data_IF_704994563643
#
_entry.id   IF_704994563643
#
_cell.length_a   1.000
_cell.length_b   1.000
_cell.length_c   1.000
_cell.angle_alpha   90.00
_cell.angle_beta   90.00
_cell.angle_gamma   90.00
#
_symmetry.space_group_name_H-M   'P 1'
#
loop_
_entity.id
_entity.type
_entity.pdbx_description
1 polymer ?
#
# COMPACT_ATOMS: atom_id res chain seq x y z
N UNK A 1 18.76 6.67 -1.92
CA UNK A 1 18.79 7.17 -0.44
C UNK A 1 18.08 6.03 0.15
N UNK A 2 18.29 5.45 1.59
CA UNK A 2 17.76 4.53 2.56
C UNK A 2 16.12 5.30 3.01
N UNK A 3 15.16 4.26 2.89
CA UNK A 3 13.85 5.17 2.51
C UNK A 3 13.57 4.58 4.26
N UNK A 4 12.65 5.36 4.97
CA UNK A 4 11.80 4.40 6.40
C UNK A 4 11.46 2.84 6.18
N UNK A 5 11.11 2.41 5.02
CA UNK A 5 10.33 1.34 4.45
C UNK A 5 11.52 0.44 4.01
N UNK A 6 13.13 0.70 3.82
CA UNK A 6 14.27 -0.19 3.47
C UNK A 6 13.34 -2.09 3.92
N UNK A 7 12.87 -1.87 5.24
CA UNK A 7 12.89 -3.53 5.79
C UNK A 7 11.82 -4.51 4.93
N UNK A 8 11.22 -3.49 4.62
CA UNK A 8 9.66 -4.02 4.21
C UNK A 8 10.24 -4.29 2.39
N UNK A 9 10.75 -3.25 1.63
CA UNK A 9 10.80 -3.34 0.39
C UNK A 9 11.52 -4.60 -0.07
N UNK A 10 12.90 -4.72 0.96
CA UNK A 10 13.79 -5.74 1.04
C UNK A 10 12.65 -7.57 1.30
N UNK A 11 11.50 -7.62 1.70
CA UNK A 11 10.74 -8.33 1.50
C UNK A 11 10.20 -9.22 0.09
N UNK A 12 10.76 -8.10 -0.71
CA UNK A 12 10.45 -8.10 -2.13
C UNK A 12 11.52 -9.04 -3.01
N UNK A 13 11.52 -10.15 -3.29
CA UNK A 13 12.35 -11.01 -3.95
C UNK A 13 12.56 -10.70 -5.46
N UNK A 14 11.75 -10.18 -6.43
CA UNK A 14 11.81 -9.60 -7.48
C UNK A 14 12.28 -8.74 -7.66
N UNK A 15 13.21 -8.46 -8.72
CA UNK A 15 13.97 -7.11 -8.67
C UNK A 15 13.27 -5.81 -9.14
N UNK A 16 12.56 -6.01 -10.52
CA UNK A 16 11.74 -5.47 -11.27
C UNK A 16 10.52 -4.70 -10.06
N UNK A 17 9.69 -5.94 -9.72
CA UNK A 17 9.00 -5.04 -8.55
C UNK A 17 9.45 -4.14 -7.63
N UNK A 18 10.51 -4.62 -7.16
CA UNK A 18 11.57 -3.84 -6.35
C UNK A 18 11.82 -2.45 -6.59
N UNK A 19 12.33 -2.60 -8.16
CA UNK A 19 12.52 -1.18 -8.73
C UNK A 19 11.61 -0.10 -8.96
N UNK A 20 9.85 -0.90 -9.14
CA UNK A 20 8.94 -0.10 -9.40
C UNK A 20 8.08 0.18 -8.11
N UNK A 21 8.19 -0.68 -6.71
CA UNK A 21 7.71 0.00 -6.02
C UNK A 21 9.14 1.45 -5.46
N UNK A 22 10.68 1.33 -5.48
CA UNK A 22 11.13 2.82 -5.41
C UNK A 22 10.67 3.64 -5.96
N UNK A 23 11.04 3.57 -7.48
CA UNK A 23 10.22 4.25 -8.05
C UNK A 23 9.00 5.13 -7.75
N UNK A 24 7.99 4.63 -6.93
CA UNK A 24 6.74 5.01 -6.78
C UNK A 24 6.57 5.74 -5.41
N UNK A 25 7.35 5.31 -4.70
CA UNK A 25 7.86 5.50 -3.22
C UNK A 25 8.75 7.21 -3.32
N UNK A 26 9.51 7.21 -4.37
CA UNK A 26 10.69 8.30 -4.80
C UNK A 26 9.66 9.50 -5.40
N UNK A 27 8.74 9.48 -6.12
CA UNK A 27 7.35 10.34 -6.73
C UNK A 27 6.07 10.18 -6.33
N UNK A 28 6.10 9.83 -4.85
CA UNK A 28 4.57 9.83 -4.10
C UNK A 28 4.73 11.05 -2.92
N UNK A 29 3.85 12.33 -2.31
CA UNK A 29 3.37 13.30 -2.06
C UNK A 29 4.61 13.06 -0.77
N UNK A 30 5.21 14.03 -0.52
CA UNK A 30 5.87 14.23 0.84
C UNK A 30 5.43 13.98 2.16
N UNK A 31 4.26 14.53 2.13
CA UNK A 31 3.86 14.33 3.07
C UNK A 31 3.40 12.77 4.35
N UNK A 32 3.28 11.98 3.13
CA UNK A 32 3.35 10.06 3.17
C UNK A 32 4.03 9.84 4.04
N UNK A 33 5.43 10.58 4.20
CA UNK A 33 6.96 10.18 5.13
C UNK A 33 6.77 10.67 6.89
N UNK A 34 5.20 11.56 6.63
CA UNK A 34 5.24 12.50 8.39
C UNK A 34 3.92 12.49 9.02
N UNK A 35 2.72 12.24 7.60
CA UNK A 35 1.36 12.37 8.07
C UNK A 35 1.20 11.52 9.15
N UNK A 36 -0.19 11.21 10.13
CA UNK A 36 -0.46 10.04 10.56
C UNK A 36 -1.50 9.54 9.60
N UNK A 37 -1.54 8.23 10.31
CA UNK A 37 -2.52 7.21 9.12
C UNK A 37 -3.97 7.69 9.40
N UNK A 38 -4.31 8.65 10.31
CA UNK A 38 -6.08 8.75 10.24
C UNK A 38 -6.19 10.26 10.93
N UNK A 39 -6.37 11.28 10.29
CA UNK A 39 -6.95 12.27 10.96
C UNK A 39 -7.87 12.64 12.24
N UNK A 40 -8.18 11.54 12.42
CA UNK A 40 -9.04 12.06 13.22
C UNK A 40 -8.57 11.05 14.94
N UNK A 41 -7.48 9.84 14.50
CA UNK A 41 -7.49 9.03 15.15
C UNK A 41 -8.41 7.84 16.05
N UNK A 42 -9.67 7.89 15.45
CA UNK A 42 -10.74 7.25 16.05
C UNK A 42 -10.81 5.79 15.48
N UNK A 43 -10.24 5.30 14.93
CA UNK A 43 -10.19 3.51 14.68
C UNK A 43 -8.63 3.34 14.59
N UNK A 44 -7.45 3.92 14.53
CA UNK A 44 -6.32 3.50 14.64
C UNK A 44 -5.68 3.20 15.81
N UNK A 45 -4.87 2.37 16.15
CA UNK A 45 -3.74 2.08 17.35
C UNK A 45 -2.85 3.38 17.23
N UNK A 46 -2.39 3.72 18.89
CA UNK A 46 -2.11 4.91 19.04
C UNK A 46 -0.31 4.77 18.04
N UNK A 47 -0.03 3.86 17.77
CA UNK A 47 1.33 3.71 17.17
C UNK A 47 1.48 4.36 15.87
N UNK A 48 0.09 4.27 15.03
CA UNK A 48 -0.02 4.89 14.06
C UNK A 48 -0.93 6.22 13.76
N UNK A 49 -0.56 7.07 15.19
CA UNK A 49 -0.53 8.66 15.25
C UNK A 49 0.24 9.68 15.01
N UNK A 50 0.00 10.79 14.83
CA UNK A 50 1.02 11.44 15.31
C UNK A 50 1.86 11.43 14.27
N UNK A 51 3.13 11.95 14.15
CA UNK A 51 4.36 11.97 13.05
C UNK A 51 4.87 10.88 12.35
N UNK A 52 4.87 10.42 11.65
CA UNK A 52 5.73 9.75 10.91
C UNK A 52 4.49 8.31 10.63
N UNK A 53 2.82 8.52 11.25
CA UNK A 53 2.16 7.38 11.62
C UNK A 53 1.70 6.85 10.62
N UNK A 54 1.57 7.09 9.65
CA UNK A 54 0.95 6.53 8.69
C UNK A 54 2.39 5.66 7.32
N UNK A 55 3.47 5.45 8.22
CA UNK A 55 4.64 4.98 7.86
C UNK A 55 4.58 3.60 8.69
N UNK A 56 4.36 3.60 9.57
CA UNK A 56 4.09 3.01 10.69
C UNK A 56 3.05 1.87 10.61
N UNK A 57 1.70 2.45 10.26
CA UNK A 57 0.50 1.68 9.88
C UNK A 57 0.81 0.92 8.51
N UNK A 58 1.73 1.23 7.32
CA UNK A 58 2.13 0.88 6.34
C UNK A 58 3.13 -0.67 6.64
N UNK A 59 3.64 -0.38 7.61
CA UNK A 59 4.94 -1.11 8.64
C UNK A 59 3.86 -2.62 8.75
N UNK A 60 2.98 -2.14 9.73
CA UNK A 60 1.82 -3.07 10.44
C UNK A 60 1.05 -3.75 9.22
N UNK A 61 0.60 -2.73 7.98
CA UNK A 61 -0.01 -3.49 7.16
C UNK A 61 0.79 -4.25 6.01
N UNK A 62 1.98 -4.44 5.75
CA UNK A 62 2.99 -5.61 5.23
C UNK A 62 3.46 -6.35 5.95
N UNK A 63 3.30 -6.45 7.76
CA UNK A 63 3.71 -7.71 8.41
C UNK A 63 2.46 -8.14 8.04
N UNK A 64 1.60 -8.25 8.56
CA UNK A 64 -0.08 -8.65 8.54
C UNK A 64 0.35 -9.02 7.13
N UNK A 65 0.35 -9.11 6.17
CA UNK A 65 0.20 -9.21 4.64
C UNK A 65 1.20 -10.36 4.33
N UNK A 66 2.31 -10.39 5.05
CA UNK A 66 3.42 -11.61 5.07
C UNK A 66 2.90 -12.69 5.71
N UNK A 67 2.11 -12.28 7.01
CA UNK A 67 1.85 -13.33 8.06
C UNK A 67 0.38 -14.23 7.12
N UNK A 68 -0.42 -13.38 6.55
CA UNK A 68 -1.91 -13.77 5.89
C UNK A 68 -1.42 -14.62 4.26
N UNK A 69 0.09 -14.34 3.64
CA UNK A 69 0.30 -15.46 2.66
C UNK A 69 0.94 -16.22 3.53
N UNK A 70 1.95 -16.61 4.50
CA UNK A 70 2.36 -17.43 4.87
C UNK A 70 1.07 -18.68 5.38
N UNK A 71 0.51 -18.18 6.09
CA UNK A 71 -1.25 -18.93 6.18
C UNK A 71 -1.91 -19.36 5.20
N UNK A 72 -1.48 -18.88 3.95
CA UNK A 72 -2.32 -19.50 2.72
C UNK A 72 -1.43 -19.94 1.71
N UNK A 73 -0.03 -20.62 2.44
CA UNK A 73 0.86 -20.97 1.86
C UNK A 73 1.66 -20.42 0.42
N UNK A 74 1.88 -19.28 0.17
CA UNK A 74 2.47 -18.30 -0.57
C UNK A 74 3.92 -18.30 0.19
N UNK A 75 4.45 -18.68 -1.11
CA UNK A 75 6.03 -19.20 -0.58
C UNK A 75 6.91 -17.44 -0.98
N UNK A 76 7.52 -17.07 -0.35
CA UNK A 76 8.36 -15.28 0.25
C UNK A 76 9.36 -15.07 -1.37
N UNK A 77 9.37 -16.76 -2.35
CA UNK A 77 10.25 -16.21 -3.39
C UNK A 77 9.39 -16.04 -4.88
N UNK A 78 8.09 -16.43 -4.39
CA UNK A 78 7.05 -16.11 -6.18
C UNK A 78 6.80 -14.74 -6.05
N UNK A 79 6.09 -14.57 -7.09
CA UNK A 79 6.04 -13.17 -7.94
C UNK A 79 4.86 -12.50 -7.25
N UNK A 80 3.88 -13.31 -6.92
CA UNK A 80 2.55 -13.53 -6.08
C UNK A 80 2.86 -12.62 -4.77
N UNK A 81 3.70 -13.21 -3.78
CA UNK A 81 4.38 -12.72 -2.62
C UNK A 81 4.52 -11.45 -2.96
N UNK A 82 5.52 -11.14 -3.87
CA UNK A 82 6.50 -9.41 -3.99
C UNK A 82 5.32 -8.60 -4.83
N UNK A 83 4.30 -9.57 -5.46
CA UNK A 83 3.08 -8.63 -5.40
C UNK A 83 2.10 -7.66 -4.66
N UNK A 84 1.96 -8.87 -3.59
CA UNK A 84 1.10 -8.26 -2.41
C UNK A 84 1.94 -7.50 -1.48
N UNK A 85 3.09 -8.08 -1.03
CA UNK A 85 3.97 -6.94 -0.52
C UNK A 85 4.26 -5.81 -0.66
N UNK A 86 4.38 -5.47 -2.17
CA UNK A 86 4.60 -4.07 -2.46
C UNK A 86 2.84 -3.27 -2.93
N UNK A 87 1.74 -4.12 -3.18
CA UNK A 87 0.72 -3.26 -2.75
C UNK A 87 0.39 -3.20 -1.30
N UNK A 88 0.74 -4.03 -0.52
CA UNK A 88 0.66 -3.20 1.20
C UNK A 88 1.68 -1.94 1.52
N UNK A 89 2.61 -2.07 0.73
CA UNK A 89 4.02 -0.71 1.08
C UNK A 89 3.02 0.39 0.26
N UNK A 90 2.22 -0.02 -0.98
CA UNK A 90 1.98 1.65 -1.84
C UNK A 90 0.75 1.63 -1.55
N UNK A 91 -0.44 0.97 -1.02
CA UNK A 91 -2.00 0.98 -1.03
C UNK A 91 -2.73 2.77 -0.25
N UNK A 92 -1.08 3.21 0.47
CA UNK A 92 -2.15 4.38 0.95
C UNK A 92 -0.65 5.40 0.54
N UNK A 93 -0.04 5.39 0.22
CA UNK A 93 1.32 6.19 -0.63
C UNK A 93 0.69 7.70 -0.95
N UNK A 94 -0.52 8.26 -1.40
CA UNK A 94 -1.42 8.99 -1.89
C UNK A 94 -2.77 8.96 -1.45
N UNK A 95 -2.35 9.21 -0.05
CA UNK A 95 -3.35 9.12 0.61
C UNK A 95 -3.82 10.74 0.71
N UNK A 96 -3.26 11.88 0.74
CA UNK A 96 -3.33 13.11 0.43
C UNK A 96 -2.27 13.79 -0.45
N UNK A 97 -2.65 14.79 -1.39
CA UNK A 97 -1.31 15.58 -1.42
C UNK A 97 -0.44 16.62 -0.52
N UNK A 98 0.58 16.91 -0.64
CA UNK A 98 1.07 18.25 0.34
C UNK A 98 0.46 18.93 0.33
N UNK A 99 -0.76 19.55 -0.20
CA UNK A 99 -0.95 20.91 -0.23
C UNK A 99 -2.80 20.29 0.70
N UNK A 100 -2.86 19.59 0.80
CA UNK A 100 -4.68 19.17 1.09
C UNK A 100 -4.72 18.78 2.66
N UNK A 101 -5.19 18.96 3.42
CA UNK A 101 -5.53 18.73 4.57
C UNK A 101 -6.26 17.65 5.39
N UNK A 102 -7.00 17.59 4.21
CA UNK A 102 -7.85 15.72 4.56
C UNK A 102 -7.62 14.85 3.54
N UNK A 103 -7.57 13.56 4.15
CA UNK A 103 -7.60 12.24 3.59
C UNK A 103 -8.58 12.03 1.98
N UNK A 104 -7.95 12.47 0.81
CA UNK A 104 -8.55 11.98 -0.44
C UNK A 104 -9.29 10.88 -0.34
N UNK A 105 -11.09 10.53 -0.71
CA UNK A 105 -11.71 9.70 -1.10
C UNK A 105 -10.77 8.72 -2.08
N UNK A 106 -10.62 9.70 -2.81
CA UNK A 106 -9.99 8.48 -4.05
C UNK A 106 -8.65 8.25 -4.42
N UNK A 107 -7.92 8.11 -2.93
CA UNK A 107 -6.34 7.89 -2.67
C UNK A 107 -6.11 6.25 -3.15
N UNK A 108 -6.90 5.37 -3.23
CA UNK A 108 -6.45 4.23 -3.66
C UNK A 108 -5.86 4.69 -5.26
N UNK A 109 -7.06 4.97 -5.64
CA UNK A 109 -6.83 5.51 -7.11
C UNK A 109 -6.08 6.57 -7.90
N UNK A 110 -5.48 7.75 -7.09
CA UNK A 110 -4.15 7.80 -7.15
C UNK A 110 -2.86 7.13 -6.80
N UNK A 111 -3.33 6.03 -6.38
CA UNK A 111 -2.07 5.78 -6.06
C UNK A 111 -2.03 4.53 -7.08
N UNK A 112 -3.21 4.23 -7.36
CA UNK A 112 -2.85 2.72 -8.49
C UNK A 112 -2.51 3.52 -9.65
N UNK A 113 -2.79 4.76 -10.10
CA UNK A 113 -2.06 6.08 -11.06
C UNK A 113 -0.88 6.21 -11.12
N UNK A 114 -0.26 6.81 -10.08
CA UNK A 114 0.97 6.79 -9.61
C UNK A 114 2.15 5.36 -10.08
N UNK A 115 1.46 4.11 -9.53
CA UNK A 115 2.13 2.94 -9.87
C UNK A 115 2.25 2.64 -11.51
N UNK A 116 0.80 3.05 -12.25
CA UNK A 116 0.93 2.72 -13.67
C UNK A 116 1.84 4.03 -14.52
N UNK A 117 1.85 4.97 -13.81
CA UNK A 117 2.74 6.24 -14.38
C UNK A 117 4.12 5.80 -14.42
N UNK A 118 4.98 5.30 -12.83
CA UNK A 118 5.95 4.99 -13.12
C UNK A 118 6.75 3.28 -13.31
N UNK A 119 5.40 2.49 -13.76
CA UNK A 119 5.79 1.57 -14.75
C UNK A 119 5.89 1.89 -16.26
N UNK A 120 4.99 2.89 -16.83
CA UNK A 120 5.44 3.58 -18.15
C UNK A 120 6.57 4.17 -18.28
N UNK A 121 6.89 5.13 -16.85
CA UNK A 121 8.46 5.68 -17.12
C UNK A 121 9.54 4.58 -17.24
N UNK A 122 9.78 3.55 -16.49
CA UNK A 122 10.65 2.62 -16.49
C UNK A 122 10.46 1.94 -17.85
N UNK A 123 9.63 2.30 -18.35
CA UNK A 123 9.08 0.71 -19.74
C UNK A 123 10.39 1.68 -21.10
N UNK A 124 10.31 2.89 -20.86
CA UNK A 124 11.08 4.02 -21.59
C UNK A 124 12.48 3.51 -21.27
N UNK A 125 12.79 2.79 -20.71
CA UNK A 125 14.46 2.40 -20.58
C UNK A 125 14.70 0.97 -20.88
N UNK A 126 13.06 0.74 -20.78
CA UNK A 126 13.38 -1.33 -21.51
C UNK A 126 11.91 -1.97 -21.14
N UNK A 127 11.43 -2.18 -22.51
CA UNK A 127 9.79 -3.05 -22.14
C UNK A 127 10.38 -4.62 -21.07
N UNK A 128 10.05 -4.67 -20.01
CA UNK A 128 9.86 -5.48 -19.53
C UNK A 128 8.25 -6.22 -18.85
N UNK A 129 8.08 -7.44 -19.21
CA UNK A 129 6.89 -7.97 -19.33
C UNK A 129 6.18 -8.59 -17.55
N UNK A 130 7.07 -8.84 -17.15
CA UNK A 130 7.12 -9.29 -15.77
C UNK A 130 6.85 -8.31 -14.69
N UNK A 131 7.25 -6.82 -14.86
CA UNK A 131 7.06 -5.41 -14.33
C UNK A 131 5.71 -4.84 -14.62
N UNK A 132 5.30 -5.28 -15.89
CA UNK A 132 4.06 -4.42 -16.12
C UNK A 132 2.67 -5.08 -15.85
N UNK A 133 3.16 -6.40 -15.88
CA UNK A 133 1.96 -7.70 -15.64
C UNK A 133 1.89 -7.24 -14.05
N UNK A 134 3.01 -7.08 -13.02
CA UNK A 134 3.09 -6.86 -11.80
C UNK A 134 2.60 -5.17 -11.73
N UNK A 135 2.59 -4.36 -12.45
CA UNK A 135 2.43 -3.56 -12.16
C UNK A 135 0.62 -3.16 -12.13
N UNK A 136 0.41 -4.09 -13.36
CA UNK A 136 -1.44 -4.17 -13.36
C UNK A 136 -1.67 -4.52 -12.63
N UNK A 137 -1.25 -5.49 -11.73
CA UNK A 137 -2.12 -6.40 -10.45
C UNK A 137 -1.86 -5.63 -9.37
N UNK A 138 -0.47 -5.12 -8.81
CA UNK A 138 -0.33 -3.97 -8.22
C UNK A 138 -1.20 -2.74 -8.09
N UNK A 139 -1.24 -2.56 -8.69
CA UNK A 139 -2.82 -1.31 -9.50
C UNK A 139 -4.08 -1.93 -8.69
N UNK A 140 -4.10 -3.12 -9.47
CA UNK A 140 -5.34 -3.22 -9.06
C UNK A 140 -6.04 -3.67 -7.62
N UNK A 141 -5.00 -3.94 -7.17
CA UNK A 141 -5.32 -4.67 -5.27
C UNK A 141 -5.01 -3.44 -4.58
N UNK A 142 -4.40 -2.48 -5.15
CA UNK A 142 -4.54 -0.98 -4.73
C UNK A 142 -5.64 -0.32 -4.54
N UNK A 143 -6.17 -0.34 -5.68
CA UNK A 143 -7.68 0.56 -6.06
C UNK A 143 -8.79 0.15 -5.36
N UNK A 144 -8.64 -1.14 -4.92
CA UNK A 144 -9.60 -1.69 -4.06
C UNK A 144 -9.36 -1.85 -2.93
N UNK A 145 -8.54 -1.47 -1.63
CA UNK A 145 -7.98 -1.99 -0.57
C UNK A 145 -8.95 -1.14 0.26
N UNK A 146 -9.82 -0.01 -0.12
CA UNK A 146 -10.81 0.44 0.80
C UNK A 146 -12.25 -0.75 1.34
N UNK A 147 -12.23 -2.11 0.25
CA UNK A 147 -13.18 -2.89 0.91
C UNK A 147 -14.58 -2.07 0.99
N UNK A 148 -15.22 -2.62 2.06
CA UNK A 148 -16.45 -2.00 2.25
C UNK A 148 -16.89 -0.78 2.57
N UNK A 149 -15.79 0.21 2.18
CA UNK A 149 -15.74 1.55 2.77
C UNK A 149 -15.66 2.50 1.26
N UNK A 150 -15.89 1.82 0.10
CA UNK A 150 -15.64 2.02 -1.10
C UNK A 150 -16.92 3.00 -1.60
N UNK A 151 -18.28 3.43 -0.88
CA UNK A 151 -18.83 4.66 -1.13
C UNK A 151 -18.74 5.93 -0.32
N UNK A 152 -18.39 6.78 -1.14
CA UNK A 152 -18.34 8.22 -0.69
C UNK A 152 -19.52 8.59 0.17
N UNK A 153 -19.70 9.12 1.37
CA UNK A 153 -20.87 9.38 2.02
C UNK A 153 -21.50 10.25 1.41
N UNK A 154 -20.73 11.42 1.08
CA UNK A 154 -20.96 13.30 0.33
C UNK A 154 -21.47 13.44 -1.18
N UNK A 155 -20.29 12.66 -1.84
CA UNK A 155 -20.86 12.48 -3.04
C UNK A 155 -21.20 11.39 -4.26
N UNK A 156 -21.39 10.25 -3.17
CA UNK A 156 -21.95 8.89 -3.93
C UNK A 156 -20.62 8.35 -4.82
N UNK A 157 -19.28 9.01 -5.19
CA UNK A 157 -18.54 8.42 -5.79
C UNK A 157 -18.33 6.97 -5.18
N UNK A 158 -17.91 5.72 -5.80
CA UNK A 158 -17.40 4.48 -5.22
C UNK A 158 -15.89 4.66 -5.69
N UNK A 159 -15.30 3.50 -5.14
CA UNK A 159 -14.04 2.33 -5.53
C UNK A 159 -14.23 1.37 -5.91
N UNK A 160 -13.47 0.58 -6.26
CA UNK A 160 -13.64 -0.81 -6.54
C UNK A 160 -13.61 -1.51 -5.51
N UNK A 161 -14.38 -2.43 -5.39
CA UNK A 161 -14.29 -3.75 -4.27
C UNK A 161 -13.44 -4.96 -4.49
N UNK A 162 -12.14 -5.29 -3.31
CA UNK A 162 -11.78 -6.46 -3.30
C UNK A 162 -12.72 -8.18 -4.50
N UNK A 163 -12.17 -8.23 -5.03
CA UNK A 163 -12.77 -9.55 -5.88
C UNK A 163 -11.67 -10.43 -5.66
N UNK A 164 -10.58 -10.90 -5.92
CA UNK A 164 -9.86 -11.69 -5.71
C UNK A 164 -8.93 -12.40 -4.35
N UNK A 165 -9.07 -13.40 -4.16
CA UNK A 165 -8.02 -13.83 -3.31
C UNK A 165 -6.80 -12.84 -2.49
N UNK A 166 -6.35 -12.26 -3.40
CA UNK A 166 -4.93 -11.72 -3.28
C UNK A 166 -5.51 -10.14 -2.83
N UNK A 167 -6.78 -9.54 -3.57
CA UNK A 167 -6.98 -8.14 -2.79
C UNK A 167 -7.63 -8.26 -1.78
N UNK A 168 -8.45 -9.44 -1.56
CA UNK A 168 -9.32 -9.56 0.27
C UNK A 168 -8.35 -10.12 1.11
N UNK A 169 -6.85 -10.63 0.36
CA UNK A 169 -5.81 -10.64 1.55
C UNK A 169 -5.22 -9.64 1.97
N UNK A 170 -5.01 -8.68 1.06
CA UNK A 170 -4.60 -7.25 1.56
C UNK A 170 -5.21 -6.43 1.96
N UNK A 171 -6.23 -6.13 1.43
CA UNK A 171 -7.57 -5.70 3.00
C UNK A 171 -7.49 -5.73 3.65
N UNK A 172 -7.84 -7.35 3.94
CA UNK A 172 -7.41 -7.82 5.44
C UNK A 172 -6.92 -7.16 5.96
N UNK A 173 -5.54 -7.80 6.00
CA UNK A 173 -4.36 -6.81 6.42
C UNK A 173 -4.59 -5.36 6.62
N UNK A 174 -4.78 -4.32 5.49
CA UNK A 174 -5.05 -2.97 6.40
C UNK A 174 -6.19 -2.95 7.00
N UNK A 175 -7.08 -3.61 6.94
CA UNK A 175 -8.19 -3.67 7.97
C UNK A 175 -7.51 -3.80 9.53
N UNK A 176 -7.23 -4.62 9.49
CA UNK A 176 -6.56 -5.54 10.88
C UNK A 176 -5.46 -4.56 11.23
N UNK A 177 -4.54 -4.13 10.53
CA UNK A 177 -4.01 -2.66 10.91
C UNK A 177 -4.38 -1.76 11.53
N UNK A 178 -5.65 -1.06 11.00
CA UNK A 178 -6.14 -0.34 11.76
C UNK A 178 -7.13 -0.52 12.72
N UNK A 179 -6.91 -1.72 13.54
CA UNK A 179 -7.81 -1.66 14.64
C UNK A 179 -7.04 -1.61 15.84
N UNK A 180 -8.04 -0.52 16.79
CA UNK A 180 -7.33 -0.69 18.18
C UNK A 180 -6.78 -1.52 19.20
N UNK A 181 -7.51 -3.08 19.36
CA UNK A 181 -7.71 -3.47 19.69
C UNK A 181 -6.45 -4.56 19.13
N UNK A 182 -5.96 -4.31 18.25
CA UNK A 182 -4.71 -5.50 17.37
C UNK A 182 -3.66 -4.29 17.46
N UNK A 183 -2.46 -5.22 18.68
CA UNK A 183 -1.10 -4.68 18.80
C UNK A 183 0.37 -5.76 18.05
N UNK A 184 0.85 -5.17 17.14
CA UNK A 184 2.22 -5.67 17.04
C UNK A 184 3.42 -4.96 17.34
N UNK A 185 3.77 -5.93 17.68
CA UNK A 185 5.37 -5.79 18.89
C UNK A 185 6.54 -5.60 17.49
N UNK A 186 7.27 -4.63 17.94
CA UNK A 186 8.27 -3.96 17.00
C UNK A 186 8.00 -3.41 16.19
N UNK A 187 6.70 -2.47 15.80
CA UNK A 187 6.68 -2.05 15.14
C UNK A 187 6.88 -0.11 15.51
N UNK A 188 8.34 0.01 15.09
CA UNK A 188 8.59 1.78 15.80
C UNK A 188 8.71 2.61 14.48
#
# INVERSE_FOLDING_TARGET
>A
MKTKLDTEINMIQHDNVRTLVRAVLDACPACFWTMPAATTGKYHPAISLGEGGLVRHTRAVVRLTAHLLAMADYQPNTLDYSIAIAAAILHDCCKKNDNETYTAFMHPQRAADLIWQQATLLAAGGEDAVRDAAARTIAAIVACHMGRWNVNPRTGEELPTPLTPMQRLVHTADYLASRKDITLAGIS
#
